data_IF_883210046761
#
_entry.id   IF_883210046761
#
_cell.length_a   1.000
_cell.length_b   1.000
_cell.length_c   1.000
_cell.angle_alpha   90.00
_cell.angle_beta   90.00
_cell.angle_gamma   90.00
#
_symmetry.space_group_name_H-M   'P 1'
#
loop_
_entity.id
_entity.type
_entity.pdbx_description
1 polymer ?
#
# COMPACT_ATOMS: atom_id res chain seq x y z
N UNK A 1 -7.59 -22.42 2.96
CA UNK A 1 -6.45 -22.03 3.47
C UNK A 1 -7.08 -22.74 5.04
N UNK A 2 -6.45 -23.72 5.54
CA UNK A 2 -6.36 -23.68 7.14
C UNK A 2 -6.10 -22.38 7.64
N UNK A 3 -6.16 -22.38 8.71
CA UNK A 3 -5.77 -21.52 10.10
C UNK A 3 -4.19 -20.93 10.23
N UNK A 4 -3.83 -22.24 10.06
CA UNK A 4 -2.51 -22.30 10.17
C UNK A 4 -1.53 -21.93 8.67
N UNK A 5 -2.35 -22.17 7.43
CA UNK A 5 -1.45 -21.79 6.35
C UNK A 5 -1.79 -20.08 6.40
N UNK A 6 -2.86 -19.61 7.26
CA UNK A 6 -2.91 -18.11 6.94
C UNK A 6 -2.04 -17.08 8.33
N UNK A 7 -1.74 -18.31 9.26
CA UNK A 7 -0.63 -16.87 9.98
C UNK A 7 0.56 -17.00 9.01
N UNK A 8 0.78 -18.25 8.56
CA UNK A 8 2.44 -18.35 8.14
C UNK A 8 2.67 -17.03 6.75
N UNK A 9 1.08 -16.65 6.10
CA UNK A 9 1.34 -15.63 4.96
C UNK A 9 1.38 -14.65 5.57
N UNK A 10 0.44 -14.19 6.52
CA UNK A 10 0.75 -12.95 7.32
C UNK A 10 1.89 -12.49 8.03
N UNK A 11 2.42 -13.62 8.66
CA UNK A 11 3.80 -14.04 8.95
C UNK A 11 4.94 -12.89 7.89
N UNK A 12 5.46 -13.92 7.08
CA UNK A 12 5.63 -14.08 5.81
C UNK A 12 5.97 -12.22 5.06
N UNK A 13 4.36 -11.92 5.07
CA UNK A 13 4.44 -10.08 4.94
C UNK A 13 4.83 -9.39 5.63
N UNK A 14 4.76 -9.88 6.74
CA UNK A 14 5.18 -8.80 8.13
C UNK A 14 6.77 -8.87 8.07
N UNK A 15 7.36 -9.66 8.03
CA UNK A 15 8.88 -9.62 8.02
C UNK A 15 9.68 -9.31 6.55
N UNK A 16 8.35 -8.19 5.81
CA UNK A 16 8.94 -8.07 4.42
C UNK A 16 8.30 -6.10 4.56
N UNK A 17 7.77 -5.62 5.80
CA UNK A 17 7.74 -4.62 6.45
C UNK A 17 5.70 -4.09 6.09
N UNK A 18 4.72 -5.07 6.32
CA UNK A 18 3.88 -4.86 6.35
C UNK A 18 3.34 -4.59 7.78
N UNK A 19 4.01 -4.49 8.68
CA UNK A 19 3.58 -3.76 10.01
C UNK A 19 3.49 -2.24 10.24
N UNK A 20 4.05 -1.86 9.11
CA UNK A 20 4.15 -0.23 9.17
C UNK A 20 2.24 0.13 8.11
N UNK A 21 2.17 -0.82 7.47
CA UNK A 21 0.92 0.07 6.39
C UNK A 21 -0.57 -0.38 7.61
N UNK A 22 -1.42 0.26 7.55
CA UNK A 22 -2.78 0.45 7.92
C UNK A 22 -3.39 -0.64 7.46
N UNK A 23 -4.04 -1.31 8.14
CA UNK A 23 -5.06 -2.52 7.56
C UNK A 23 -6.12 -2.20 8.32
N UNK A 24 -7.93 -2.31 7.33
CA UNK A 24 -8.82 -2.04 7.49
C UNK A 24 -9.51 -3.98 7.84
N UNK A 25 -9.83 -4.03 9.14
CA UNK A 25 -10.40 -5.04 9.47
C UNK A 25 -12.09 -5.24 10.34
N UNK A 26 -12.54 -6.22 9.58
CA UNK A 26 -13.89 -6.12 10.54
C UNK A 26 -13.74 -7.05 11.50
N UNK A 27 -14.10 -6.70 12.75
CA UNK A 27 -14.30 -7.57 13.62
C UNK A 27 -15.85 -7.23 14.16
N UNK A 28 -16.21 -8.41 14.08
CA UNK A 28 -18.12 -8.79 14.44
C UNK A 28 -18.07 -7.42 13.35
N UNK A 29 -19.29 -6.84 13.98
CA UNK A 29 -20.31 -5.60 13.07
C UNK A 29 -19.31 -4.35 12.86
N UNK A 30 -18.08 -4.27 13.98
CA UNK A 30 -17.27 -2.98 13.50
C UNK A 30 -16.35 -3.39 12.86
N UNK A 31 -16.14 -2.14 12.31
CA UNK A 31 -14.98 -1.80 11.22
C UNK A 31 -13.34 -1.24 12.06
N UNK A 32 -12.34 -1.52 11.88
CA UNK A 32 -11.46 -1.03 13.03
C UNK A 32 -10.07 -0.67 11.41
N UNK A 33 -9.00 0.43 11.71
CA UNK A 33 -7.99 0.86 11.46
C UNK A 33 -6.76 0.97 12.24
N UNK A 34 -5.94 -0.37 11.84
CA UNK A 34 -4.89 -0.77 12.97
C UNK A 34 -3.54 -1.28 12.08
N UNK A 35 -2.39 -1.19 12.52
CA UNK A 35 -1.17 -2.33 12.25
C UNK A 35 -1.15 -3.58 12.84
N UNK A 36 -0.51 -4.26 11.95
CA UNK A 36 0.08 -5.48 12.80
C UNK A 36 1.46 -5.12 13.45
N UNK A 37 1.63 -5.78 14.85
CA UNK A 37 2.28 -5.67 15.83
C UNK A 37 2.96 -7.46 15.96
N UNK A 38 4.56 -7.30 16.05
CA UNK A 38 4.86 -8.55 16.95
C UNK A 38 5.13 -8.28 18.47
N UNK A 39 3.88 -9.23 19.31
CA UNK A 39 3.64 -9.21 20.41
C UNK A 39 4.09 -10.58 21.31
N UNK A 40 4.97 -10.60 22.04
CA UNK A 40 5.79 -11.94 22.18
C UNK A 40 5.61 -13.35 21.51
N UNK A 41 6.06 -12.77 20.37
CA UNK A 41 6.58 -13.92 18.97
C UNK A 41 4.99 -14.14 18.48
N UNK A 42 3.79 -13.58 18.50
CA UNK A 42 2.75 -13.89 17.57
C UNK A 42 2.03 -11.81 17.31
N UNK A 43 1.88 -12.41 16.06
CA UNK A 43 0.60 -11.43 15.28
C UNK A 43 -0.14 -11.09 15.97
N UNK A 44 -0.55 -9.32 16.02
CA UNK A 44 -1.51 -9.21 16.81
C UNK A 44 -1.89 -7.69 15.55
N UNK A 45 -3.52 -7.51 15.55
CA UNK A 45 -3.45 -6.39 15.17
C UNK A 45 -4.17 -5.72 16.17
N UNK A 46 -3.12 -4.31 16.31
CA UNK A 46 -3.23 -3.40 17.17
C UNK A 46 -4.00 -1.62 16.42
N UNK A 47 -5.02 -1.76 17.19
CA UNK A 47 -6.19 -1.14 16.62
C UNK A 47 -5.39 0.92 16.65
N UNK A 48 -5.33 1.38 16.09
CA UNK A 48 -5.06 2.78 16.44
C UNK A 48 -6.81 3.73 16.46
N UNK A 49 -7.68 3.27 16.60
CA UNK A 49 -8.69 4.06 17.39
C UNK A 49 -9.59 5.17 16.30
N UNK A 50 -9.04 5.06 14.98
CA UNK A 50 -9.17 6.36 13.80
C UNK A 50 -10.36 6.18 13.38
N UNK A 51 -10.88 4.87 13.79
CA UNK A 51 -12.93 4.55 13.65
C UNK A 51 -13.65 4.13 14.95
N UNK A 52 -14.27 5.18 15.50
CA UNK A 52 -14.81 5.10 16.71
C UNK A 52 -16.03 4.55 16.18
N UNK A 53 -17.28 3.66 17.04
CA UNK A 53 -18.30 2.98 16.73
C UNK A 53 -18.72 2.90 15.31
N UNK A 54 -17.52 2.76 14.14
CA UNK A 54 -17.86 3.08 12.75
C UNK A 54 -18.58 1.18 12.09
N UNK A 55 -19.35 1.05 11.55
CA UNK A 55 -20.32 -0.33 11.35
C UNK A 55 -19.32 -0.61 10.03
N UNK A 56 -19.28 -2.13 9.57
CA UNK A 56 -18.56 -2.82 8.86
C UNK A 56 -19.46 -2.67 7.69
N UNK A 57 -20.76 -1.72 7.50
CA UNK A 57 -21.65 -1.68 6.43
C UNK A 57 -21.05 0.33 5.97
N UNK A 58 -20.61 0.45 6.87
CA UNK A 58 -19.95 1.67 5.88
C UNK A 58 -18.33 2.15 5.24
N UNK A 59 -17.70 0.90 6.06
CA UNK A 59 -16.74 0.84 5.24
C UNK A 59 -16.51 -0.43 3.72
N UNK A 60 -17.80 -1.38 3.87
CA UNK A 60 -17.93 -2.40 3.06
C UNK A 60 -17.38 -2.14 1.15
N UNK A 61 -17.94 -1.31 0.89
CA UNK A 61 -17.69 -0.49 -0.07
C UNK A 61 -16.06 -0.80 -0.68
N UNK A 62 -15.29 -0.60 0.39
CA UNK A 62 -13.80 -0.92 -0.07
C UNK A 62 -13.17 -2.29 -0.26
N UNK A 63 -14.06 -3.66 0.00
CA UNK A 63 -13.85 -4.53 -0.84
C UNK A 63 -14.38 -4.68 -1.68
N UNK A 64 -15.26 -4.06 -2.33
CA UNK A 64 -16.46 -4.16 -3.03
C UNK A 64 -15.99 -3.72 -4.86
N UNK A 65 -15.73 -2.36 -4.17
CA UNK A 65 -15.66 -1.40 -5.32
C UNK A 65 -14.30 -0.53 -5.00
N UNK A 66 -13.48 -0.46 -4.01
CA UNK A 66 -12.71 0.10 -4.19
C UNK A 66 -11.10 -0.31 -4.05
N UNK A 67 -10.94 -1.54 -4.57
CA UNK A 67 -9.98 -2.44 -4.98
C UNK A 67 -8.89 -1.63 -6.13
N UNK A 68 -7.82 -1.62 -5.73
CA UNK A 68 -6.53 -0.73 -6.62
C UNK A 68 -5.75 -1.50 -7.31
N UNK A 69 -4.88 -2.68 -6.10
CA UNK A 69 -4.19 -3.70 -6.54
C UNK A 69 -4.05 -4.40 -5.44
N UNK A 70 -2.79 -5.28 -5.14
CA UNK A 70 -2.11 -5.87 -4.05
C UNK A 70 -0.99 -5.83 -3.53
N UNK A 71 -0.36 -5.79 -2.54
CA UNK A 71 0.87 -6.00 -1.62
C UNK A 71 1.09 -7.20 -2.11
N UNK A 72 2.48 -7.79 -2.11
CA UNK A 72 2.69 -8.85 -2.33
C UNK A 72 4.36 -8.69 -2.17
N UNK A 73 5.10 -9.94 -2.04
CA UNK A 73 6.61 -10.47 -2.02
C UNK A 73 6.76 -11.30 -3.26
N UNK A 74 7.05 -10.44 -3.85
CA UNK A 74 7.76 -10.44 -5.65
C UNK A 74 9.04 -10.92 -5.58
N UNK A 75 9.48 -12.19 -5.50
CA UNK A 75 11.09 -12.64 -5.48
C UNK A 75 11.82 -12.05 -6.20
N UNK A 76 13.04 -11.62 -6.68
CA UNK A 76 13.73 -11.54 -7.76
C UNK A 76 13.23 -10.05 -7.96
N UNK A 77 12.94 -8.86 -7.82
CA UNK A 77 12.50 -7.11 -7.71
C UNK A 77 13.64 -6.75 -7.29
N UNK A 78 14.08 -5.84 -7.09
CA UNK A 78 15.64 -4.83 -6.63
C UNK A 78 15.46 -4.15 -5.13
N UNK A 79 14.21 -4.08 -4.87
CA UNK A 79 13.64 -3.65 -3.30
C UNK A 79 13.34 -4.66 -2.51
N UNK A 80 13.71 -3.91 -1.38
CA UNK A 80 13.99 -4.82 -0.07
C UNK A 80 12.65 -5.09 0.26
N UNK A 81 11.51 -4.22 0.32
CA UNK A 81 10.21 -4.07 0.64
C UNK A 81 8.98 -5.07 -0.17
N UNK A 82 7.89 -5.07 0.31
CA UNK A 82 6.65 -5.45 -0.37
C UNK A 82 6.76 -4.73 -1.62
N UNK A 83 6.23 -5.63 -2.37
CA UNK A 83 6.11 -4.95 -3.82
C UNK A 83 4.29 -4.31 -4.11
N UNK A 84 4.04 -2.90 -4.62
CA UNK A 84 2.57 -3.11 -5.25
C UNK A 84 2.21 -3.14 -6.57
N UNK A 85 1.73 -4.06 -6.85
CA UNK A 85 0.89 -4.33 -8.28
C UNK A 85 -0.77 -4.00 -8.14
N UNK A 86 -0.43 -2.57 -9.36
CA UNK A 86 -1.82 -2.67 -9.63
C UNK A 86 -3.06 -3.65 -9.88
N UNK A 87 -3.98 -3.39 -10.13
CA UNK A 87 -5.61 -4.06 -10.33
C UNK A 87 -5.16 -4.53 -11.35
N UNK A 88 -4.59 -4.35 -12.69
CA UNK A 88 -4.89 -5.21 -14.20
C UNK A 88 -3.71 -6.27 -13.90
N UNK A 89 -2.90 -6.24 -13.03
CA UNK A 89 -1.85 -7.40 -12.92
C UNK A 89 -2.09 -8.36 -11.44
N UNK A 90 -3.51 -8.07 -11.14
CA UNK A 90 -4.16 -9.07 -10.35
C UNK A 90 -5.36 -10.22 -11.21
N UNK A 91 -5.16 -11.37 -10.16
CA UNK A 91 -6.23 -12.43 -10.60
C UNK A 91 -7.96 -11.95 -9.66
N UNK A 92 -8.18 -10.93 -9.79
CA UNK A 92 -9.71 -10.42 -8.95
C UNK A 92 -10.82 -10.62 -9.65
N UNK A 93 -11.50 -12.19 -9.55
CA UNK A 93 -12.94 -12.62 -9.79
C UNK A 93 -13.90 -11.62 -9.15
N UNK A 94 -14.04 -10.60 -9.38
CA UNK A 94 -14.98 -9.14 -9.40
C UNK A 94 -15.56 -8.52 -11.15
N UNK A 95 -16.74 -8.85 -11.26
CA UNK A 95 -17.01 -8.33 -12.16
C UNK A 95 -17.20 -7.02 -12.28
N UNK A 96 -15.85 -6.55 -13.50
CA UNK A 96 -15.01 -5.66 -13.79
C UNK A 96 -16.67 -4.59 -14.48
N UNK A 97 -17.48 -5.28 -14.80
CA UNK A 97 -18.29 -4.57 -15.57
C UNK A 97 -19.45 -3.46 -14.44
N UNK A 98 -19.63 -4.06 -13.28
CA UNK A 98 -20.30 -3.77 -11.64
C UNK A 98 -19.59 -2.76 -10.88
N UNK A 99 -18.03 -2.95 -11.07
CA UNK A 99 -17.24 -1.90 -10.27
C UNK A 99 -16.61 -1.31 -11.17
N UNK A 100 -16.89 0.62 -10.45
CA UNK A 100 -16.39 1.26 -11.80
C UNK A 100 -15.20 1.59 -12.06
N UNK A 101 -14.65 0.05 -13.24
CA UNK A 101 -13.54 0.67 -13.91
C UNK A 101 -13.13 1.71 -14.05
N UNK A 102 -14.17 2.09 -15.31
CA UNK A 102 -14.39 3.71 -16.27
C UNK A 102 -14.28 4.21 -14.68
N UNK A 103 -14.51 4.79 -14.04
CA UNK A 103 -14.18 5.74 -12.73
C UNK A 103 -12.60 6.12 -12.48
N UNK A 104 -12.05 5.06 -12.19
CA UNK A 104 -10.95 4.48 -11.91
C UNK A 104 -9.64 4.37 -13.58
N UNK A 105 -10.63 4.45 -14.49
CA UNK A 105 -9.50 3.99 -16.14
C UNK A 105 -8.78 5.06 -16.02
N UNK A 106 -8.16 6.36 -15.35
CA UNK A 106 -7.20 6.70 -15.45
C UNK A 106 -6.53 7.74 -14.33
N UNK A 107 -6.36 6.94 -13.68
CA UNK A 107 -5.83 7.65 -12.39
C UNK A 107 -4.27 7.76 -12.55
N UNK A 108 -4.05 8.64 -13.61
CA UNK A 108 -2.44 9.02 -13.84
C UNK A 108 -2.15 9.61 -13.17
N UNK A 109 -1.17 9.35 -12.15
CA UNK A 109 -0.47 10.78 -11.18
C UNK A 109 0.59 11.33 -11.63
N UNK A 110 0.39 12.60 -11.25
CA UNK A 110 1.59 13.87 -11.82
C UNK A 110 2.16 13.44 -13.11
N UNK A 111 2.66 12.48 -12.37
CA UNK A 111 4.26 12.03 -13.17
C UNK A 111 3.66 10.94 -14.01
N UNK A 112 2.58 10.96 -14.83
CA UNK A 112 2.12 10.43 -16.19
C UNK A 112 1.95 8.65 -15.79
N UNK A 113 2.30 7.96 -14.70
CA UNK A 113 2.18 6.59 -14.41
C UNK A 113 0.98 6.53 -14.20
N UNK A 114 0.27 5.49 -14.34
CA UNK A 114 -1.25 4.58 -14.47
C UNK A 114 -1.06 3.55 -13.34
N UNK A 115 -1.38 3.94 -11.83
CA UNK A 115 -1.94 3.37 -10.93
C UNK A 115 -2.50 1.52 -11.08
N UNK A 116 -3.13 1.68 -12.22
CA UNK A 116 -4.02 0.25 -12.66
C UNK A 116 -2.85 -0.83 -13.20
N UNK A 117 -1.92 -0.16 -13.78
CA UNK A 117 -0.56 -1.41 -14.36
C UNK A 117 0.38 -1.12 -13.50
N UNK A 118 0.59 -0.68 -12.42
CA UNK A 118 1.80 -0.34 -12.41
C UNK A 118 2.36 -1.21 -10.89
N UNK A 119 3.96 -1.29 -11.31
CA UNK A 119 4.52 -2.43 -10.51
C UNK A 119 5.93 -1.72 -9.92
N UNK A 120 6.00 -1.90 -8.50
CA UNK A 120 7.00 -1.29 -8.05
C UNK A 120 7.18 -1.68 -6.43
N UNK A 121 7.99 -0.66 -6.03
CA UNK A 121 7.86 -0.94 -4.30
C UNK A 121 6.75 -0.60 -3.79
N UNK A 122 6.56 -1.06 -2.46
CA UNK A 122 4.96 -0.42 -2.01
C UNK A 122 5.03 0.84 -1.39
N UNK A 123 5.91 1.12 -1.02
CA UNK A 123 6.08 2.94 -1.07
C UNK A 123 5.88 3.60 -2.38
N UNK A 124 6.45 3.23 -3.12
CA UNK A 124 6.47 3.79 -4.49
C UNK A 124 4.90 3.94 -4.90
N UNK A 125 4.38 2.50 -4.89
CA UNK A 125 3.14 2.46 -5.09
C UNK A 125 1.81 3.33 -4.35
N UNK A 126 2.12 3.16 -3.01
CA UNK A 126 1.26 4.49 -2.23
C UNK A 126 1.45 5.28 -2.50
N UNK A 127 2.84 6.17 -2.69
CA UNK A 127 2.80 7.59 -2.97
C UNK A 127 2.01 7.95 -4.28
N UNK A 128 2.41 7.24 -5.59
CA UNK A 128 1.67 7.40 -6.50
C UNK A 128 0.28 7.36 -6.41
N UNK A 129 -0.48 6.89 -5.40
CA UNK A 129 -1.85 6.64 -5.28
C UNK A 129 -2.04 7.80 -4.05
N UNK A 130 -1.33 8.23 -3.17
CA UNK A 130 -1.43 9.72 -3.00
C UNK A 130 -1.26 10.88 -3.47
N UNK A 131 -0.48 10.79 -4.71
CA UNK A 131 -0.15 12.01 -5.22
C UNK A 131 -1.41 11.85 -6.55
N UNK A 132 -2.62 10.94 -7.03
CA UNK A 132 -3.22 11.17 -7.61
C UNK A 132 -4.81 11.28 -6.98
N UNK A 133 -4.99 11.35 -5.25
CA UNK A 133 -5.71 11.83 -4.72
C UNK A 133 -6.36 10.67 -4.04
N UNK A 134 -5.61 9.34 -4.52
CA UNK A 134 -6.33 8.05 -3.52
C UNK A 134 -6.22 7.85 -2.17
N UNK A 135 -7.09 7.14 -1.22
CA UNK A 135 -6.48 6.71 0.25
C UNK A 135 -6.10 5.29 -0.02
N UNK A 136 -5.40 5.14 -0.05
CA UNK A 136 -4.25 3.12 -0.28
C UNK A 136 -4.92 2.59 1.55
N UNK A 137 -5.43 1.81 1.72
CA UNK A 137 -5.42 0.84 2.83
C UNK A 137 -5.42 -0.36 2.45
N UNK A 138 -4.66 -1.46 3.21
CA UNK A 138 -4.35 -2.94 2.93
C UNK A 138 -5.89 -4.03 4.02
N UNK A 139 -6.15 -4.33 2.85
CA UNK A 139 -7.21 -5.78 3.55
C UNK A 139 -7.00 -7.16 3.44
N UNK A 140 -7.17 -7.44 4.34
CA UNK A 140 -6.97 -8.56 4.63
C UNK A 140 -7.40 -9.86 3.95
N UNK A 141 -7.57 -9.68 2.64
CA UNK A 141 -8.37 -10.09 1.33
C UNK A 141 -6.85 -10.66 0.70
N UNK A 142 -7.03 -12.05 0.78
CA UNK A 142 -5.32 -12.58 -0.34
C UNK A 142 -5.63 -12.20 -1.81
N UNK A 143 -5.04 -12.27 -2.40
CA UNK A 143 -4.85 -12.19 -4.03
C UNK A 143 -4.57 -12.25 -4.82
N UNK A 144 -4.43 -13.35 -5.87
CA UNK A 144 -3.31 -14.03 -6.68
C UNK A 144 -2.84 -12.86 -7.48
N UNK A 145 -1.74 -12.59 -8.10
CA UNK A 145 -1.19 -11.79 -9.01
C UNK A 145 -0.73 -12.68 -9.98
N UNK A 146 -1.14 -11.81 -11.74
CA UNK A 146 -0.99 -12.70 -12.63
C UNK A 146 0.34 -13.88 -12.63
N UNK A 147 1.30 -12.75 -12.13
CA UNK A 147 2.71 -13.47 -11.61
C UNK A 147 3.26 -14.37 -10.81
N UNK A 148 1.89 -14.96 -10.53
CA UNK A 148 1.57 -16.41 -9.40
C UNK A 148 2.13 -16.16 -8.42
N UNK A 149 2.21 -14.79 -7.65
CA UNK A 149 2.27 -14.51 -6.12
C UNK A 149 1.26 -14.17 -5.48
N UNK A 150 1.13 -14.67 -4.40
CA UNK A 150 -0.35 -14.30 -3.53
C UNK A 150 0.30 -12.57 -2.58
N UNK A 151 -0.90 -11.75 -2.40
CA UNK A 151 -0.70 -10.99 -1.52
C UNK A 151 -1.71 -10.58 -1.03
N UNK A 152 -1.64 -9.23 -0.16
CA UNK A 152 -3.15 -8.71 0.15
C UNK A 152 -3.75 -7.53 -0.63
N UNK A 153 -5.36 -7.24 -0.88
CA UNK A 153 -5.63 -6.11 -1.40
C UNK A 153 -5.05 -4.75 -0.90
N UNK A 154 -5.01 -3.93 -1.91
CA UNK A 154 -5.11 -2.40 -1.68
C UNK A 154 -6.61 -2.06 -2.05
N UNK A 155 -6.96 -1.26 -0.91
CA UNK A 155 -8.38 -0.36 -1.50
C UNK A 155 -8.05 1.06 -1.01
N UNK A 156 -8.75 1.84 -2.14
CA UNK A 156 -8.98 3.43 -1.65
C UNK A 156 -10.07 3.65 -0.48
N UNK A 157 -9.91 4.02 0.68
CA UNK A 157 -10.47 4.00 1.60
C UNK A 157 -11.63 5.11 1.29
N UNK A 158 -11.44 5.82 0.43
CA UNK A 158 -12.53 7.10 0.30
C UNK A 158 -13.89 7.03 -0.12
N UNK A 159 -13.86 5.11 -1.09
CA UNK A 159 -15.61 4.40 -0.90
C UNK A 159 -16.03 4.26 0.76
N UNK A 160 -15.35 4.38 1.73
CA UNK A 160 -15.94 4.48 3.31
C UNK A 160 -16.58 5.25 3.11
N UNK A 161 -17.82 5.36 3.24
CA UNK A 161 -19.28 6.35 4.20
C UNK A 161 -18.47 6.15 5.88
N UNK A 162 -17.80 7.45 5.84
CA UNK A 162 -17.13 7.83 7.21
C UNK A 162 -16.95 9.45 7.63
N UNK A 163 -16.74 9.95 8.54
CA UNK A 163 -16.08 11.51 8.74
C UNK A 163 -15.07 11.55 8.12
N UNK A 164 -15.24 13.25 7.85
CA UNK A 164 -13.96 13.49 7.05
C UNK A 164 -12.59 13.49 8.13
N UNK A 165 -13.04 13.40 9.30
CA UNK A 165 -11.99 13.81 10.22
C UNK A 165 -11.48 12.35 10.31
N UNK A 166 -11.97 10.83 10.08
CA UNK A 166 -11.63 9.59 10.34
C UNK A 166 -10.63 9.82 8.74
N UNK A 167 -10.86 10.23 7.79
CA UNK A 167 -10.19 10.08 5.99
C UNK A 167 -8.99 11.00 6.62
N UNK A 168 -8.75 11.76 7.08
CA UNK A 168 -7.60 12.77 7.47
C UNK A 168 -6.41 12.04 8.51
N UNK A 169 -7.04 11.64 9.44
CA UNK A 169 -6.32 10.69 10.04
C UNK A 169 -6.10 9.21 9.57
N UNK A 170 -6.71 8.57 8.69
CA UNK A 170 -6.13 7.71 7.75
C UNK A 170 -4.54 8.47 6.54
N UNK A 171 -5.14 9.33 6.02
CA UNK A 171 -4.10 9.99 4.90
C UNK A 171 -3.26 10.39 6.02
N UNK A 172 -3.31 10.94 6.75
CA UNK A 172 -1.74 11.11 8.18
C UNK A 172 -0.86 9.68 7.98
N UNK A 173 -1.69 8.87 8.68
CA UNK A 173 -1.29 7.70 8.57
C UNK A 173 -0.31 6.88 7.80
N UNK A 174 -1.47 6.69 6.50
CA UNK A 174 -0.53 6.39 5.33
C UNK A 174 0.61 6.89 5.00
N UNK A 175 0.20 8.55 5.20
CA UNK A 175 1.44 9.22 4.46
C UNK A 175 2.80 9.05 5.19
N UNK A 176 2.67 9.20 6.72
CA UNK A 176 3.73 8.58 7.55
C UNK A 176 4.80 7.74 6.60
N UNK A 177 3.87 6.37 6.93
CA UNK A 177 4.29 5.27 6.66
C UNK A 177 5.00 5.12 5.39
N UNK A 178 4.95 5.87 4.18
CA UNK A 178 5.21 6.24 3.13
C UNK A 178 6.49 7.57 3.14
N UNK A 179 6.00 8.70 3.78
CA UNK A 179 6.85 9.56 3.63
C UNK A 179 8.74 8.95 4.62
N UNK A 180 8.61 8.28 5.08
CA UNK A 180 9.69 7.91 6.06
C UNK A 180 10.84 7.00 5.07
N UNK A 181 9.92 6.44 4.18
CA UNK A 181 11.48 5.84 3.16
C UNK A 181 11.51 6.15 1.66
N UNK A 182 10.61 7.37 1.69
CA UNK A 182 10.73 7.99 0.38
C UNK A 182 11.65 9.72 0.30
N UNK A 183 12.04 9.75 1.58
CA UNK A 183 12.90 10.89 1.82
C UNK A 183 14.21 10.48 2.13
N UNK A 184 14.78 10.72 1.57
CA UNK A 184 16.62 10.68 1.47
C UNK A 184 17.25 11.64 2.62
N UNK A 185 17.08 11.25 3.89
CA UNK A 185 17.21 12.19 4.44
C UNK A 185 18.73 12.87 4.33
N UNK A 186 19.42 14.04 4.50
CA UNK A 186 20.55 14.03 3.95
C UNK A 186 21.85 13.56 4.88
N UNK A 187 21.34 13.11 5.83
CA UNK A 187 22.15 12.86 6.90
C UNK A 187 22.49 10.98 6.92
N UNK A 188 22.06 10.38 6.06
CA UNK A 188 22.32 9.02 6.08
C UNK A 188 23.20 8.40 5.10
N UNK A 189 23.45 9.83 4.17
CA UNK A 189 24.93 9.99 2.83
C UNK A 189 25.66 10.51 3.94
N UNK A 190 26.47 9.97 4.76
CA UNK A 190 28.00 9.96 4.99
C UNK A 190 28.81 10.10 3.31
N UNK A 191 28.97 10.97 2.25
CA UNK A 191 29.53 10.79 1.89
C UNK A 191 30.57 11.51 1.81
N UNK A 192 31.87 11.08 1.61
CA UNK A 192 32.72 12.45 1.03
C UNK A 192 32.76 13.24 0.19
N UNK A 193 33.20 14.14 0.28
CA UNK A 193 33.36 15.29 -0.89
C UNK A 193 33.92 14.32 -2.23
N UNK A 194 34.32 13.37 -1.83
CA UNK A 194 35.20 12.70 -3.41
C UNK A 194 34.04 11.60 -3.94
N UNK A 195 33.50 11.22 -2.86
CA UNK A 195 32.12 10.20 -3.35
C UNK A 195 31.28 11.16 -4.22
N UNK A 196 30.80 12.13 -3.20
CA UNK A 196 29.93 12.74 -3.79
C UNK A 196 30.29 13.83 -5.30
N UNK A 197 31.96 14.33 -5.26
CA UNK A 197 31.79 14.35 -6.70
C UNK A 197 32.26 13.34 -7.75
N UNK A 198 32.39 12.32 -7.53
CA UNK A 198 32.35 11.09 -8.35
C UNK A 198 30.68 10.49 -8.90
N UNK A 199 30.10 11.08 -8.03
CA UNK A 199 28.52 10.56 -8.46
C UNK A 199 27.88 11.87 -9.16
N UNK A 200 28.39 13.15 -9.22
CA UNK A 200 28.16 14.03 -10.00
C UNK A 200 28.98 14.78 -11.13
N UNK A 201 30.19 13.83 -11.61
CA UNK A 201 30.92 14.24 -12.45
C UNK A 201 30.11 14.21 -13.98
N UNK A 202 29.16 13.06 -14.18
CA UNK A 202 28.81 12.90 -15.29
C UNK A 202 27.57 14.38 -15.45
N UNK A 203 27.56 15.31 -14.19
CA UNK A 203 26.67 16.58 -14.71
C UNK A 203 27.20 17.68 -14.62
N UNK A 204 28.68 17.74 -14.51
CA UNK A 204 29.45 18.99 -14.95
C UNK A 204 29.95 18.76 -16.04
N UNK A 205 30.37 17.91 -16.65
CA UNK A 205 31.27 17.54 -18.05
C UNK A 205 30.19 17.60 -19.38
N UNK A 206 28.70 17.57 -19.08
CA UNK A 206 27.75 17.91 -20.11
C UNK A 206 26.55 18.56 -19.48
N UNK A 207 26.04 20.25 -19.32
CA UNK A 207 24.95 20.55 -18.66
C UNK A 207 23.93 20.03 -19.91
N UNK A 208 22.86 19.20 -19.60
CA UNK A 208 22.08 19.20 -21.00
C UNK A 208 21.56 20.65 -21.48
N UNK A 209 20.95 20.34 -23.21
CA UNK A 209 20.77 21.63 -23.71
C UNK A 209 19.76 22.07 -23.54
#
# INVERSE_FOLDING_TARGET
MSDTGKGDFFNALFQRGLGEFPLLRRVDEAARIGVLVMNKGQLVFKDRGVLPATKYAEVAPCWDLGLLGAITDLKGEQWESLSFVGIDRCEVKVDLSSTRHNVLGRIIAATGENVLDFKGSVYRGFKLMLDAGLLPIVLPLPVATREGAMGLAVTDFRFATVPLEALIKVNDLVRQAVDEHLTLDVHEVDLDEQEFATLFERYQDNPPP
#
